data_IF_946902905555
#
_entry.id   IF_946902905555
#
_cell.length_a   1.000
_cell.length_b   1.000
_cell.length_c   1.000
_cell.angle_alpha   90.00
_cell.angle_beta   90.00
_cell.angle_gamma   90.00
#
_symmetry.space_group_name_H-M   'P 1'
#
loop_
_entity.id
_entity.type
_entity.pdbx_description
1 polymer ?
#
# COMPACT_ATOMS: atom_id res chain seq x y z
N UNK A 1 -76.29 -0.16 -2.72
CA UNK A 1 -75.47 -1.43 -2.48
C UNK A 1 -74.08 -0.31 -2.83
N UNK A 2 -74.30 0.94 -1.81
CA UNK A 2 -72.86 0.55 -0.81
C UNK A 2 -71.67 0.21 -1.05
N UNK A 3 -70.65 0.91 -1.13
CA UNK A 3 -69.55 0.77 -0.83
C UNK A 3 -68.76 0.72 0.10
N UNK A 4 -68.00 -0.59 0.23
CA UNK A 4 -67.43 -0.65 1.65
C UNK A 4 -65.93 -0.47 1.49
N UNK A 5 -65.72 0.48 2.04
CA UNK A 5 -64.23 0.95 3.14
C UNK A 5 -64.21 0.18 3.95
N UNK A 6 -63.24 0.04 4.10
CA UNK A 6 -62.40 -0.60 5.66
C UNK A 6 -61.02 -1.10 5.28
N UNK A 7 -59.92 -1.30 6.07
CA UNK A 7 -59.28 0.41 6.97
C UNK A 7 -57.98 0.76 6.63
N UNK A 8 -57.66 1.60 6.91
CA UNK A 8 -56.44 2.03 7.60
C UNK A 8 -56.00 1.47 8.74
N UNK A 9 -54.92 0.48 8.20
CA UNK A 9 -53.81 0.07 9.45
C UNK A 9 -52.93 0.85 9.79
N UNK A 10 -52.68 1.73 10.76
CA UNK A 10 -51.77 2.53 11.58
C UNK A 10 -50.61 1.99 11.72
N UNK A 11 -49.92 3.12 11.16
CA UNK A 11 -48.57 2.85 11.33
C UNK A 11 -47.73 2.31 12.54
N UNK A 12 -47.31 1.01 12.78
CA UNK A 12 -46.34 1.00 13.67
C UNK A 12 -45.24 1.31 13.36
N UNK A 13 -44.54 2.29 13.61
CA UNK A 13 -43.56 2.62 13.46
C UNK A 13 -42.58 2.10 14.46
N UNK A 14 -42.01 0.54 13.87
CA UNK A 14 -40.53 -0.03 14.42
C UNK A 14 -39.22 1.10 13.80
N UNK A 15 -38.57 1.92 14.54
CA UNK A 15 -37.59 2.19 13.73
C UNK A 15 -36.17 1.38 13.60
N UNK A 16 -37.06 -0.09 13.22
CA UNK A 16 -35.88 -0.88 12.55
C UNK A 16 -36.30 -1.44 11.62
N UNK A 17 -37.35 -0.76 10.87
CA UNK A 17 -38.13 -1.23 9.55
C UNK A 17 -37.38 -0.68 8.44
N UNK A 18 -37.21 0.76 8.58
CA UNK A 18 -36.90 1.86 7.45
C UNK A 18 -35.45 1.25 7.19
N UNK A 19 -34.56 0.91 8.44
CA UNK A 19 -33.23 0.54 7.92
C UNK A 19 -33.10 -0.38 7.32
N UNK A 20 -33.82 -1.53 7.27
CA UNK A 20 -33.80 -2.67 6.34
C UNK A 20 -34.42 -2.47 5.31
N UNK A 21 -35.56 -1.50 4.99
CA UNK A 21 -35.48 -1.26 3.84
C UNK A 21 -34.70 -0.68 3.18
N UNK A 22 -33.80 0.81 3.79
CA UNK A 22 -32.69 0.94 2.91
C UNK A 22 -31.66 0.20 2.42
N UNK A 23 -31.31 -0.51 3.46
CA UNK A 23 -30.38 -1.20 3.05
C UNK A 23 -30.48 -2.54 2.16
N UNK A 24 -31.49 -3.00 1.80
CA UNK A 24 -32.47 -3.91 1.10
C UNK A 24 -32.48 -3.07 -0.15
N UNK A 25 -32.39 -1.89 -0.76
CA UNK A 25 -32.56 -0.71 -1.38
C UNK A 25 -31.48 -0.79 -1.96
N UNK A 26 -30.51 -0.55 -1.19
CA UNK A 26 -28.85 -0.26 -1.49
C UNK A 26 -28.37 -1.97 -2.26
N UNK A 27 -28.63 -2.52 -1.84
CA UNK A 27 -27.83 -3.87 -2.38
C UNK A 27 -28.31 -4.03 -3.45
N UNK A 28 -30.00 -3.99 -3.90
CA UNK A 28 -30.40 -4.17 -4.92
C UNK A 28 -29.71 -3.19 -6.10
N UNK A 29 -29.95 -2.45 -5.56
CA UNK A 29 -29.05 -1.13 -6.87
C UNK A 29 -27.45 -1.96 -7.34
N UNK A 30 -26.68 -2.20 -6.38
CA UNK A 30 -25.65 -2.90 -6.72
C UNK A 30 -25.61 -4.40 -7.25
N UNK A 31 -26.81 -5.00 -7.10
CA UNK A 31 -27.01 -6.49 -7.80
C UNK A 31 -27.21 -6.26 -9.06
N UNK A 32 -28.19 -5.24 -9.37
CA UNK A 32 -28.71 -4.73 -10.78
C UNK A 32 -27.48 -3.88 -11.19
N UNK A 33 -26.33 -3.40 -10.93
CA UNK A 33 -25.28 -3.04 -11.66
C UNK A 33 -24.12 -4.76 -11.85
N UNK A 34 -23.95 -5.17 -11.05
CA UNK A 34 -23.07 -6.53 -10.76
C UNK A 34 -23.56 -7.29 -11.92
N UNK A 35 -25.18 -7.60 -12.23
CA UNK A 35 -25.73 -8.62 -13.49
C UNK A 35 -25.74 -7.60 -14.53
N UNK A 36 -25.40 -6.43 -14.80
CA UNK A 36 -25.20 -5.84 -15.93
C UNK A 36 -23.30 -6.00 -16.16
N UNK A 37 -22.88 -5.80 -15.19
CA UNK A 37 -21.25 -5.92 -15.40
C UNK A 37 -21.49 -7.43 -16.26
N UNK A 38 -21.60 -8.64 -15.34
CA UNK A 38 -21.65 -9.26 -15.56
C UNK A 38 -22.48 -9.94 -17.23
N UNK A 39 -23.65 -9.64 -17.58
CA UNK A 39 -24.38 -10.12 -19.02
C UNK A 39 -23.68 -9.43 -19.65
N UNK A 40 -23.08 -7.63 -19.98
CA UNK A 40 -22.52 -6.57 -20.86
C UNK A 40 -21.09 -6.69 -21.03
N UNK A 41 -20.64 -7.09 -20.34
CA UNK A 41 -18.77 -7.16 -19.91
C UNK A 41 -18.31 -8.36 -19.66
N UNK A 42 -19.11 -9.76 -19.27
CA UNK A 42 -18.48 -10.42 -18.93
C UNK A 42 -17.42 -10.40 -17.46
N UNK A 43 -17.88 -9.81 -16.58
CA UNK A 43 -17.47 -9.52 -15.30
C UNK A 43 -17.67 -10.00 -14.36
N UNK A 44 -17.54 -11.23 -14.04
CA UNK A 44 -17.50 -11.86 -12.71
C UNK A 44 -16.50 -11.73 -11.54
N UNK A 45 -16.70 -10.71 -10.48
CA UNK A 45 -16.61 -10.09 -9.27
C UNK A 45 -15.81 -11.50 -8.37
N UNK A 46 -16.04 -12.62 -8.51
CA UNK A 46 -15.76 -14.12 -8.28
C UNK A 46 -13.93 -14.23 -8.84
N UNK A 47 -14.48 -14.50 -10.10
CA UNK A 47 -13.17 -14.60 -10.84
C UNK A 47 -12.41 -13.58 -11.40
N UNK A 48 -12.60 -12.40 -11.93
CA UNK A 48 -11.87 -10.98 -12.46
C UNK A 48 -11.42 -10.69 -10.98
N UNK A 49 -10.09 -10.26 -12.08
CA UNK A 49 -8.71 -9.88 -11.58
C UNK A 49 -8.33 -8.70 -11.95
N UNK A 50 -7.33 -7.71 -11.29
CA UNK A 50 -6.51 -6.60 -11.90
C UNK A 50 -5.48 -6.79 -11.53
N UNK A 51 -4.23 -6.39 -12.63
CA UNK A 51 -3.01 -6.60 -12.61
C UNK A 51 -2.51 -5.15 -11.30
N UNK A 52 -1.78 -5.39 -10.36
CA UNK A 52 -1.72 -4.68 -9.55
C UNK A 52 0.25 -4.46 -9.47
N UNK A 53 0.62 -3.18 -9.43
CA UNK A 53 2.18 -3.34 -9.44
C UNK A 53 2.18 -2.68 -7.96
N UNK A 54 2.63 -4.43 -7.13
CA UNK A 54 2.90 -3.90 -5.62
C UNK A 54 4.48 -3.32 -5.70
N UNK A 55 5.08 -2.68 -4.36
CA UNK A 55 6.06 -2.27 -4.08
C UNK A 55 7.32 -3.21 -4.39
N UNK A 56 7.15 -4.64 -4.44
CA UNK A 56 8.34 -5.30 -5.25
C UNK A 56 8.41 -5.06 -5.72
N UNK A 57 7.49 -4.34 -7.64
CA UNK A 57 7.96 -4.18 -8.81
C UNK A 57 7.16 -5.57 -9.75
N UNK A 58 6.92 -6.60 -9.24
CA UNK A 58 6.15 -7.53 -9.52
C UNK A 58 4.96 -7.45 -10.01
N UNK A 59 4.12 -7.21 -11.31
CA UNK A 59 3.13 -7.27 -11.51
C UNK A 59 1.90 -8.05 -10.66
N UNK A 60 1.54 -8.68 -9.95
CA UNK A 60 0.77 -9.27 -8.89
C UNK A 60 -0.94 -9.01 -9.73
N UNK A 61 -1.68 -10.28 -9.50
CA UNK A 61 -3.04 -10.17 -10.56
C UNK A 61 -3.94 -10.10 -8.67
N UNK A 62 -4.26 -9.14 -8.46
CA UNK A 62 -5.60 -8.80 -7.25
C UNK A 62 -6.72 -8.97 -8.01
N UNK A 63 -7.71 -9.65 -6.98
CA UNK A 63 -9.11 -9.55 -7.22
C UNK A 63 -9.83 -7.83 -7.09
N UNK A 64 -10.68 -7.76 -7.42
CA UNK A 64 -11.64 -6.25 -7.13
C UNK A 64 -12.28 -6.08 -5.60
N UNK A 65 -11.61 -5.03 -4.81
CA UNK A 65 -12.61 -5.22 -3.67
C UNK A 65 -13.40 -3.75 -3.75
N UNK A 66 -13.39 -3.11 -5.02
CA UNK A 66 -14.43 -2.29 -4.84
C UNK A 66 -15.18 -1.95 -6.42
N UNK A 67 -16.38 -1.51 -6.13
CA UNK A 67 -17.20 -0.94 -7.44
C UNK A 67 -16.03 -0.23 -8.33
N UNK A 68 -15.63 0.66 -7.82
CA UNK A 68 -15.40 1.80 -8.48
C UNK A 68 -13.73 1.39 -9.13
N UNK A 69 -13.43 0.33 -8.77
CA UNK A 69 -11.81 -0.28 -9.57
C UNK A 69 -12.26 -0.88 -11.09
N UNK A 70 -13.81 -1.24 -11.24
CA UNK A 70 -13.84 -2.02 -12.67
C UNK A 70 -14.16 -0.78 -13.76
N UNK A 71 -14.24 0.27 -13.49
CA UNK A 71 -14.72 0.79 -14.28
C UNK A 71 -13.90 1.18 -15.38
N UNK A 72 -12.59 1.54 -14.93
CA UNK A 72 -11.54 1.96 -15.99
C UNK A 72 -11.16 0.96 -17.05
N UNK A 73 -11.94 -0.52 -16.46
CA UNK A 73 -11.54 -1.88 -17.44
C UNK A 73 -12.57 -1.78 -18.51
N UNK A 74 -13.68 -1.25 -18.40
CA UNK A 74 -14.67 -1.34 -19.12
C UNK A 74 -14.77 0.11 -19.96
N UNK A 75 -14.82 0.70 -19.61
CA UNK A 75 -14.71 2.45 -20.56
C UNK A 75 -14.64 2.23 -21.89
N UNK A 76 -14.16 1.53 -22.24
CA UNK A 76 -13.79 1.29 -24.01
C UNK A 76 -14.77 0.64 -23.97
N UNK A 77 -15.63 -0.68 -23.82
CA UNK A 77 -16.61 -0.68 -24.00
C UNK A 77 -17.90 -0.18 -23.77
N UNK A 78 -18.06 0.68 -22.88
CA UNK A 78 -19.14 1.33 -21.91
C UNK A 78 -19.14 2.47 -23.57
N UNK A 79 -17.92 3.10 -23.78
CA UNK A 79 -17.73 4.01 -24.89
C UNK A 79 -18.30 3.46 -26.11
N UNK A 80 -18.08 2.24 -26.79
CA UNK A 80 -19.03 1.89 -27.77
C UNK A 80 -20.67 1.45 -27.91
N UNK A 81 -20.93 1.60 -26.46
CA UNK A 81 -22.43 1.54 -26.80
C UNK A 81 -23.08 2.53 -26.99
N UNK A 82 -24.75 2.47 -27.76
CA UNK A 82 -25.53 3.65 -28.30
C UNK A 82 -25.93 4.41 -27.00
N UNK A 83 -26.41 5.84 -27.49
CA UNK A 83 -26.64 6.72 -26.54
C UNK A 83 -27.86 6.55 -25.50
N UNK A 84 -28.66 5.70 -25.94
CA UNK A 84 -29.49 5.19 -24.81
C UNK A 84 -29.02 4.48 -23.76
N UNK A 85 -28.48 3.26 -24.18
CA UNK A 85 -27.83 2.43 -23.29
C UNK A 85 -26.42 2.99 -22.66
N UNK A 86 -25.66 3.93 -22.91
CA UNK A 86 -24.97 4.53 -22.29
C UNK A 86 -25.12 5.40 -21.35
N UNK A 87 -26.21 6.41 -21.65
CA UNK A 87 -27.69 7.07 -20.52
C UNK A 87 -27.59 6.31 -19.43
N UNK A 88 -28.60 4.91 -19.92
CA UNK A 88 -28.93 4.17 -18.81
C UNK A 88 -27.89 3.38 -18.10
N UNK A 89 -26.64 3.05 -18.53
CA UNK A 89 -25.54 2.60 -17.84
C UNK A 89 -25.14 3.63 -17.03
N UNK A 90 -25.21 4.60 -17.16
CA UNK A 90 -23.91 5.83 -16.20
C UNK A 90 -25.57 6.15 -15.37
N UNK A 91 -26.15 6.15 -15.11
CA UNK A 91 -27.79 6.38 -14.21
C UNK A 91 -27.44 5.01 -13.60
N UNK A 92 -27.69 4.05 -13.78
CA UNK A 92 -27.36 2.59 -13.07
C UNK A 92 -26.61 2.64 -12.34
N UNK A 93 -24.72 3.32 -12.94
CA UNK A 93 -23.78 3.10 -12.34
C UNK A 93 -23.78 4.28 -11.17
N UNK A 94 -24.07 5.43 -11.21
CA UNK A 94 -24.35 6.42 -9.90
C UNK A 94 -24.76 5.74 -9.22
N UNK A 95 -26.39 5.43 -9.31
CA UNK A 95 -27.12 4.70 -8.39
C UNK A 95 -26.55 3.69 -7.35
N UNK A 96 -25.31 3.14 -7.97
CA UNK A 96 -24.90 1.48 -7.53
C UNK A 96 -23.67 2.07 -6.72
N UNK A 97 -23.10 2.79 -7.28
CA UNK A 97 -21.87 3.69 -6.82
C UNK A 97 -22.15 4.48 -4.78
N UNK A 98 -23.11 5.20 -5.28
CA UNK A 98 -23.33 5.52 -4.08
C UNK A 98 -24.08 4.56 -3.44
N UNK A 99 -24.62 3.96 -3.84
CA UNK A 99 -25.25 2.60 -2.62
C UNK A 99 -24.27 1.62 -2.30
N UNK A 100 -23.47 1.70 -2.75
CA UNK A 100 -22.02 0.61 -2.49
C UNK A 100 -21.70 1.61 -1.47
N UNK A 101 -20.87 2.69 -1.50
CA UNK A 101 -20.24 3.66 -0.16
C UNK A 101 -21.16 3.84 0.60
N UNK A 102 -22.57 3.82 0.86
CA UNK A 102 -23.32 4.19 1.73
C UNK A 102 -23.09 2.54 2.34
N UNK A 103 -23.37 1.87 1.99
CA UNK A 103 -23.39 0.53 2.81
C UNK A 103 -22.27 0.50 3.10
N UNK A 104 -20.94 0.45 2.94
CA UNK A 104 -19.33 0.59 2.95
C UNK A 104 -19.43 1.74 4.04
N UNK A 105 -20.20 2.56 3.90
CA UNK A 105 -19.92 3.53 5.15
C UNK A 105 -20.72 3.20 6.35
N UNK A 106 -21.73 2.58 6.36
CA UNK A 106 -22.70 1.91 8.04
C UNK A 106 -22.40 1.14 8.34
N UNK A 107 -21.25 -0.05 7.47
CA UNK A 107 -20.91 -0.90 8.68
C UNK A 107 -19.56 -1.17 8.26
N UNK A 108 -18.76 0.03 8.60
CA UNK A 108 -17.34 0.63 8.73
C UNK A 108 -17.20 0.50 10.23
N UNK A 109 -18.14 1.02 11.18
CA UNK A 109 -17.61 0.95 12.53
C UNK A 109 -17.82 -0.54 13.02
N UNK A 110 -18.47 -1.39 12.13
CA UNK A 110 -18.34 -2.81 12.24
C UNK A 110 -17.11 -3.86 12.45
N UNK A 111 -16.61 -3.36 11.25
CA UNK A 111 -15.13 -3.46 10.78
C UNK A 111 -14.11 -3.15 12.04
N UNK A 112 -13.99 -1.98 12.25
CA UNK A 112 -13.45 -0.91 13.29
C UNK A 112 -12.82 -2.09 14.42
N UNK A 113 -14.96 -2.26 14.78
CA UNK A 113 -14.74 -2.85 16.17
C UNK A 113 -14.33 -4.70 16.07
N UNK A 114 -14.36 -5.11 14.93
CA UNK A 114 -13.64 -6.66 15.07
C UNK A 114 -12.27 -6.81 15.05
N UNK A 115 -11.72 -5.37 14.12
CA UNK A 115 -10.48 -5.26 13.95
C UNK A 115 -9.59 -5.56 15.38
N UNK A 116 -10.39 -4.39 16.31
CA UNK A 116 -9.50 -3.39 17.38
C UNK A 116 -9.76 -5.25 18.73
N UNK A 117 -10.77 -5.94 18.29
CA UNK A 117 -11.29 -7.04 18.78
C UNK A 117 -10.47 -8.33 18.90
N UNK A 118 -9.91 -8.06 17.72
CA UNK A 118 -9.01 -9.25 16.98
C UNK A 118 -7.76 -9.03 17.30
N UNK A 119 -7.11 -7.39 17.34
CA UNK A 119 -5.76 -7.07 17.44
C UNK A 119 -5.06 -7.13 15.90
N UNK A 120 -6.02 -6.96 15.14
CA UNK A 120 -5.48 -7.11 13.54
C UNK A 120 -5.75 -5.86 13.24
N UNK A 121 -4.72 -5.60 12.48
CA UNK A 121 -4.75 -3.87 11.63
C UNK A 121 -5.94 -3.48 11.14
N UNK A 122 -7.24 -2.82 11.21
CA UNK A 122 -8.22 -1.99 10.40
C UNK A 122 -7.84 -2.43 8.83
N UNK A 123 -6.64 -1.38 8.26
CA UNK A 123 -6.05 -1.61 7.27
C UNK A 123 -6.49 -3.03 6.18
N UNK A 124 -5.86 -3.88 6.66
CA UNK A 124 -6.00 -5.26 6.72
C UNK A 124 -7.39 -6.16 6.30
N UNK A 125 -8.31 -5.63 6.81
CA UNK A 125 -9.39 -5.91 7.16
C UNK A 125 -10.41 -5.10 6.20
N UNK A 126 -10.86 -3.93 5.95
CA UNK A 126 -11.38 -2.70 5.37
C UNK A 126 -11.45 -3.44 3.95
N UNK A 127 -10.59 -4.01 3.13
CA UNK A 127 -11.13 -4.06 1.68
C UNK A 127 -12.06 -5.95 1.88
N UNK A 128 -12.08 -5.87 2.35
CA UNK A 128 -12.99 -7.58 3.18
C UNK A 128 -14.63 -6.79 2.98
N UNK A 129 -14.70 -6.14 3.79
CA UNK A 129 -16.04 -5.10 3.54
C UNK A 129 -16.64 -5.20 1.83
N UNK A 130 -15.69 -4.29 1.45
CA UNK A 130 -15.68 -3.36 -0.15
C UNK A 130 -16.23 -4.68 -0.92
N UNK A 131 -15.40 -6.04 -0.39
CA UNK A 131 -15.68 -7.37 -1.33
C UNK A 131 -16.74 -8.21 -1.08
N UNK A 132 -16.99 -7.97 0.15
CA UNK A 132 -18.08 -8.59 0.84
C UNK A 132 -19.34 -7.73 0.10
N UNK A 133 -19.51 -6.71 -0.01
CA UNK A 133 -20.69 -6.33 -0.80
C UNK A 133 -20.93 -6.82 -2.32
N UNK A 134 -19.31 -6.51 -3.38
CA UNK A 134 -19.52 -6.97 -4.54
C UNK A 134 -19.83 -8.71 -4.55
N UNK A 135 -19.68 -9.58 -3.15
CA UNK A 135 -19.97 -11.35 -3.53
C UNK A 135 -21.46 -11.22 -2.99
N UNK A 136 -21.88 -10.50 -2.40
CA UNK A 136 -23.02 -10.97 -1.49
C UNK A 136 -24.18 -11.24 -2.52
N UNK A 137 -25.02 -12.32 -2.57
CA UNK A 137 -25.64 -12.82 -3.34
C UNK A 137 -27.48 -13.26 -2.93
N UNK A 138 -28.28 -11.86 -2.89
CA UNK A 138 -29.57 -12.11 -2.25
C UNK A 138 -30.20 -13.45 -2.36
N UNK A 139 -30.04 -14.18 -3.84
CA UNK A 139 -30.91 -14.87 -4.16
C UNK A 139 -30.20 -16.00 -2.82
N UNK A 140 -29.80 -16.18 -2.69
CA UNK A 140 -29.19 -17.35 -1.31
C UNK A 140 -30.14 -17.51 0.04
N UNK A 141 -30.95 -16.46 0.36
CA UNK A 141 -31.96 -16.51 1.62
C UNK A 141 -31.02 -15.76 2.53
N UNK A 142 -29.93 -15.51 2.24
CA UNK A 142 -28.96 -15.27 3.30
C UNK A 142 -28.80 -13.57 3.77
N UNK A 143 -29.12 -13.21 5.48
CA UNK A 143 -29.14 -11.97 5.73
C UNK A 143 -27.91 -11.42 5.28
N UNK A 144 -27.47 -9.89 5.32
CA UNK A 144 -26.34 -9.69 4.49
C UNK A 144 -25.03 -9.62 5.63
N UNK A 145 -26.36 -9.14 6.97
CA UNK A 145 -25.14 -9.05 8.38
C UNK A 145 -24.66 -10.16 8.56
N UNK A 146 -25.36 -11.60 8.55
CA UNK A 146 -24.99 -13.07 8.42
C UNK A 146 -24.19 -13.18 8.04
N UNK A 147 -23.88 -12.85 6.40
CA UNK A 147 -23.03 -13.21 5.51
C UNK A 147 -21.93 -12.24 5.68
N UNK A 148 -22.09 -10.92 6.23
CA UNK A 148 -20.76 -10.12 6.36
C UNK A 148 -20.14 -10.58 7.62
N UNK A 149 -20.92 -11.27 8.86
CA UNK A 149 -20.28 -11.26 9.89
C UNK A 149 -19.46 -12.86 9.56
N UNK A 150 -20.25 -13.54 8.83
CA UNK A 150 -19.28 -15.35 9.00
C UNK A 150 -18.05 -14.90 7.72
N UNK A 151 -17.76 -14.06 6.66
CA UNK A 151 -17.03 -13.14 5.91
C UNK A 151 -15.53 -12.73 6.64
N UNK A 152 -16.35 -11.61 7.48
CA UNK A 152 -15.04 -10.90 8.57
C UNK A 152 -14.74 -12.16 9.08
N UNK A 153 -15.94 -12.96 9.86
CA UNK A 153 -15.06 -13.83 11.20
C UNK A 153 -13.58 -15.01 10.06
N UNK A 154 -14.50 -15.09 8.99
CA UNK A 154 -13.68 -16.17 8.41
C UNK A 154 -12.31 -15.31 7.73
N UNK A 155 -12.22 -13.94 7.58
CA UNK A 155 -10.53 -12.88 6.96
C UNK A 155 -10.15 -12.70 8.42
N UNK A 156 -10.49 -13.06 9.87
CA UNK A 156 -10.07 -12.12 10.60
C UNK A 156 -9.12 -13.65 11.35
N UNK A 157 -9.60 -15.15 11.03
CA UNK A 157 -8.99 -16.04 11.28
C UNK A 157 -7.92 -16.77 10.45
N UNK A 158 -7.83 -16.10 8.63
CA UNK A 158 -6.79 -15.95 8.06
C UNK A 158 -5.57 -15.05 8.33
N UNK A 159 -6.21 -13.97 8.82
CA UNK A 159 -5.14 -12.90 9.02
C UNK A 159 -4.21 -13.23 9.98
N UNK A 160 -4.98 -13.75 10.94
CA UNK A 160 -4.71 -14.06 12.37
C UNK A 160 -3.45 -15.22 11.82
N UNK A 161 -3.58 -16.16 11.08
CA UNK A 161 -3.23 -17.04 10.91
C UNK A 161 -2.01 -16.94 9.86
N UNK A 162 -2.07 -15.87 9.36
CA UNK A 162 -1.18 -15.73 8.55
C UNK A 162 0.31 -14.68 9.39
N UNK A 163 -0.69 -13.75 10.50
CA UNK A 163 0.50 -13.54 11.27
C UNK A 163 1.15 -14.51 12.43
N UNK A 164 0.55 -15.58 12.74
CA UNK A 164 0.75 -16.27 13.15
C UNK A 164 1.94 -17.58 12.56
N UNK A 165 1.45 -17.88 11.17
CA UNK A 165 2.53 -18.41 10.20
C UNK A 165 4.34 -17.66 10.29
N UNK A 166 4.13 -16.37 9.80
CA UNK A 166 5.26 -15.41 10.18
C UNK A 166 5.89 -15.36 11.37
N UNK A 167 5.42 -15.38 12.28
CA UNK A 167 5.88 -15.46 13.88
C UNK A 167 6.75 -16.24 14.29
N UNK A 168 5.76 -17.55 13.76
CA UNK A 168 6.95 -19.36 14.15
C UNK A 168 7.67 -19.42 13.03
N UNK A 169 7.57 -19.17 11.69
CA UNK A 169 8.43 -19.71 10.65
C UNK A 169 7.49 -21.28 10.06
N UNK A 170 6.23 -21.02 10.33
CA UNK A 170 5.50 -22.21 9.66
C UNK A 170 4.71 -21.81 8.21
N UNK A 171 4.14 -23.20 7.25
CA UNK A 171 3.45 -22.88 6.59
C UNK A 171 2.21 -22.13 6.69
N UNK A 172 1.50 -21.20 6.23
CA UNK A 172 -0.15 -20.39 6.33
C UNK A 172 -1.30 -21.41 6.59
N UNK A 173 -1.36 -22.80 6.11
CA UNK A 173 -2.11 -24.04 6.55
C UNK A 173 -2.21 -24.16 7.94
N UNK A 174 -0.61 -24.30 8.57
CA UNK A 174 -0.45 -24.43 10.21
C UNK A 174 -0.63 -23.46 10.82
N UNK A 175 0.09 -22.04 10.20
CA UNK A 175 -0.73 -20.73 11.05
C UNK A 175 -2.08 -20.45 11.47
N UNK A 176 -3.31 -21.30 10.79
CA UNK A 176 -4.52 -20.88 10.99
C UNK A 176 -4.75 -21.86 12.09
N UNK A 177 -4.40 -23.14 12.29
CA UNK A 177 -4.49 -24.10 13.16
C UNK A 177 -3.86 -23.86 14.38
N UNK A 178 -3.26 -22.59 14.81
CA UNK A 178 -2.04 -22.61 15.62
C UNK A 178 -3.20 -22.32 17.01
N UNK A 179 -4.30 -21.81 16.95
CA UNK A 179 -5.00 -21.36 18.21
C UNK A 179 -5.88 -22.73 18.43
N UNK A 180 -6.09 -23.55 17.69
CA UNK A 180 -6.46 -25.06 18.05
C UNK A 180 -5.10 -25.84 18.68
N UNK A 181 -3.96 -25.80 17.78
CA UNK A 181 -2.85 -26.55 19.02
C UNK A 181 -2.36 -25.75 20.35
N UNK A 182 -2.75 -24.67 20.43
CA UNK A 182 -2.70 -24.16 21.25
C UNK A 182 -3.48 -24.90 22.36
N UNK A 183 -4.45 -25.01 21.99
CA UNK A 183 -5.53 -25.35 22.83
C UNK A 183 -5.84 -26.78 23.27
N UNK A 184 -5.35 -27.39 22.05
CA UNK A 184 -4.91 -29.22 22.65
C UNK A 184 -4.14 -29.43 23.34
N UNK A 185 -2.47 -27.95 23.54
CA UNK A 185 -1.58 -27.96 24.52
C UNK A 185 -2.03 -28.19 26.16
N UNK A 186 -3.18 -26.95 25.58
CA UNK A 186 -3.51 -26.08 27.59
C UNK A 186 -4.77 -27.64 28.09
N UNK A 187 -5.29 -28.45 26.89
CA UNK A 187 -6.02 -29.39 27.55
C UNK A 187 -5.30 -30.57 27.98
N UNK A 188 -4.21 -30.95 27.67
CA UNK A 188 -3.12 -31.97 27.91
C UNK A 188 -2.19 -31.48 28.77
N UNK A 189 -1.97 -30.30 29.10
CA UNK A 189 -2.00 -29.65 30.59
C UNK A 189 -2.40 -30.11 31.45
N UNK A 190 -3.73 -29.85 31.53
CA UNK A 190 -5.08 -29.76 32.25
C UNK A 190 -5.05 -31.64 32.43
N UNK A 191 -5.19 -32.23 31.71
CA UNK A 191 -5.33 -33.79 32.09
C UNK A 191 -4.08 -34.63 32.29
N UNK A 192 -2.97 -34.16 32.04
CA UNK A 192 -1.51 -34.55 32.97
C UNK A 192 -1.40 -34.02 34.07
N UNK A 193 -2.18 -33.01 34.41
CA UNK A 193 -1.73 -31.87 35.91
C UNK A 193 -0.61 -31.11 36.13
N UNK A 194 0.39 -31.65 35.33
CA UNK A 194 1.59 -31.19 35.23
C UNK A 194 1.89 -30.67 33.94
N UNK A 195 3.03 -29.86 33.73
CA UNK A 195 3.95 -29.36 33.13
C UNK A 195 4.06 -29.98 32.18
N UNK A 196 4.00 -30.38 30.17
CA UNK A 196 4.42 -31.55 29.29
C UNK A 196 5.34 -31.00 29.20
N UNK A 197 6.23 -32.26 29.34
CA UNK A 197 7.36 -32.46 28.43
C UNK A 197 7.91 -32.22 27.05
N UNK A 198 9.06 -32.00 26.67
CA UNK A 198 8.98 -31.24 25.18
C UNK A 198 8.58 -32.52 24.01
N UNK A 199 8.69 -33.60 24.40
CA UNK A 199 8.65 -35.16 23.79
C UNK A 199 6.88 -35.12 23.92
N UNK A 200 6.37 -34.79 24.70
CA UNK A 200 5.00 -35.00 25.39
C UNK A 200 4.59 -33.54 24.16
N UNK A 201 4.52 -32.62 24.94
CA UNK A 201 3.89 -31.54 24.25
C UNK A 201 4.26 -31.87 22.01
N UNK A 202 5.72 -32.00 21.86
CA UNK A 202 5.19 -32.59 20.46
C UNK A 202 4.39 -33.57 19.72
N UNK A 203 4.50 -34.75 20.73
CA UNK A 203 3.47 -35.87 20.23
C UNK A 203 1.78 -35.01 20.24
N UNK A 204 1.48 -34.48 21.08
CA UNK A 204 0.13 -33.76 20.90
C UNK A 204 -0.12 -32.44 19.73
N UNK A 205 1.12 -32.04 19.36
CA UNK A 205 1.08 -31.45 17.95
C UNK A 205 0.93 -32.40 17.16
N UNK A 206 1.94 -33.22 16.49
CA UNK A 206 1.77 -34.02 15.69
C UNK A 206 0.91 -34.88 15.64
N UNK A 207 -0.08 -35.39 17.04
CA UNK A 207 -1.30 -36.36 16.61
C UNK A 207 -2.15 -35.61 15.93
N UNK A 208 -2.46 -34.16 16.66
CA UNK A 208 -3.54 -33.45 16.24
C UNK A 208 -3.29 -33.05 14.60
N UNK A 209 -2.15 -33.01 14.13
CA UNK A 209 -2.02 -32.61 12.93
C UNK A 209 -2.22 -33.80 12.19
N UNK A 210 -1.84 -34.86 12.16
CA UNK A 210 -2.52 -35.92 11.90
C UNK A 210 -3.74 -36.46 11.73
N UNK A 211 -4.37 -36.28 12.18
CA UNK A 211 -5.99 -36.09 12.13
C UNK A 211 -6.50 -35.20 11.66
N UNK A 212 -6.11 -33.96 11.71
CA UNK A 212 -6.34 -32.67 10.54
C UNK A 212 -6.76 -33.00 9.16
N UNK A 213 -7.61 -32.95 8.39
CA UNK A 213 -8.35 -33.11 7.00
C UNK A 213 -7.23 -33.24 5.46
N UNK A 214 -5.96 -31.60 6.39
CA UNK A 214 -4.66 -31.18 5.83
C UNK A 214 -3.73 -32.32 5.87
N UNK A 215 -3.17 -32.93 4.97
CA UNK A 215 -2.26 -33.31 4.84
C UNK A 215 -0.76 -32.70 4.86
N UNK A 216 -0.20 -33.11 6.16
CA UNK A 216 1.12 -32.18 6.01
C UNK A 216 2.24 -33.61 6.21
N UNK A 217 3.93 -33.23 6.01
CA UNK A 217 4.70 -34.17 6.19
C UNK A 217 4.88 -34.54 7.02
N UNK A 218 5.07 -35.90 7.49
CA UNK A 218 5.98 -36.20 8.63
C UNK A 218 6.96 -35.31 8.90
N UNK A 219 7.67 -34.64 8.14
CA UNK A 219 9.10 -33.62 8.49
C UNK A 219 8.22 -32.20 9.00
N UNK A 220 7.07 -31.87 7.95
CA UNK A 220 6.61 -30.31 8.19
C UNK A 220 5.99 -30.68 10.00
N UNK A 221 4.81 -31.36 10.12
CA UNK A 221 4.66 -31.58 11.56
C UNK A 221 5.78 -31.60 12.89
N UNK A 222 6.57 -32.03 12.58
CA UNK A 222 8.20 -32.04 13.07
C UNK A 222 8.40 -30.53 13.32
N UNK A 223 8.49 -29.91 12.47
CA UNK A 223 9.12 -28.12 12.13
C UNK A 223 7.86 -27.59 13.19
N UNK A 224 6.77 -27.95 13.04
CA UNK A 224 5.41 -27.25 13.32
C UNK A 224 5.10 -27.78 15.02
N UNK A 225 5.55 -28.65 15.28
CA UNK A 225 5.81 -29.19 16.78
C UNK A 225 6.51 -28.45 17.58
N UNK A 226 8.00 -28.37 16.93
CA UNK A 226 9.10 -27.62 17.53
C UNK A 226 8.94 -25.86 17.38
N UNK A 227 8.57 -25.58 16.19
CA UNK A 227 8.13 -24.23 16.43
C UNK A 227 6.78 -23.71 17.59
N UNK A 228 5.68 -24.31 17.70
CA UNK A 228 4.87 -24.40 18.87
C UNK A 228 5.46 -24.22 20.33
N UNK A 229 6.62 -25.50 20.92
CA UNK A 229 7.22 -25.27 21.75
C UNK A 229 8.37 -24.34 21.76
N UNK A 230 8.85 -24.17 21.39
CA UNK A 230 9.92 -22.74 20.91
C UNK A 230 9.16 -21.48 21.22
N UNK A 231 8.00 -21.59 20.97
CA UNK A 231 6.98 -20.23 21.12
C UNK A 231 7.43 -19.32 20.06
N UNK A 232 7.07 -17.54 20.38
CA UNK A 232 7.66 -16.90 19.41
C UNK A 232 8.68 -16.79 18.92
N UNK A 233 9.72 -16.23 17.55
CA UNK A 233 10.87 -15.85 17.16
C UNK A 233 10.45 -14.41 16.87
N UNK A 234 9.64 -13.44 17.61
CA UNK A 234 9.81 -12.37 17.54
C UNK A 234 10.02 -11.40 18.96
N UNK A 235 11.28 -11.70 19.12
CA UNK A 235 12.44 -10.27 20.15
C UNK A 235 12.04 -8.97 19.24
N UNK A 236 10.81 -8.76 19.64
CA UNK A 236 10.41 -7.39 19.88
C UNK A 236 11.53 -5.98 20.67
N UNK A 237 11.89 -5.21 20.54
CA UNK A 237 12.89 -4.00 21.23
C UNK A 237 12.25 -4.07 22.80
N UNK A 238 10.69 -3.93 22.73
CA UNK A 238 9.94 -3.69 23.58
C UNK A 238 10.51 -4.81 25.05
N UNK A 239 10.49 -6.05 24.34
CA UNK A 239 10.63 -6.94 25.48
C UNK A 239 12.07 -7.13 26.02
N UNK A 240 12.86 -6.39 25.67
CA UNK A 240 14.22 -6.28 26.01
C UNK A 240 14.40 -4.91 27.21
N UNK A 241 12.66 -4.19 27.88
CA UNK A 241 12.92 -3.29 28.71
C UNK A 241 13.96 -3.74 29.73
N UNK A 242 14.06 -5.33 30.48
CA UNK A 242 15.57 -5.36 31.38
C UNK A 242 16.82 -4.98 30.68
N UNK A 243 16.82 -5.14 29.25
CA UNK A 243 17.83 -5.20 29.05
C UNK A 243 18.81 -3.17 29.20
N UNK A 244 17.17 -2.61 28.59
CA UNK A 244 17.14 -1.34 28.62
C UNK A 244 17.50 -0.01 29.70
N UNK A 245 16.91 -1.00 30.96
CA UNK A 245 17.41 -0.30 32.53
C UNK A 245 17.74 -1.53 33.44
N UNK A 246 19.35 -1.20 33.47
CA UNK A 246 19.94 -1.95 34.44
C UNK A 246 19.36 -1.39 36.04
N UNK A 247 18.36 -1.77 36.89
CA UNK A 247 17.77 -1.73 37.90
C UNK A 247 17.52 -2.77 38.43
N UNK A 248 18.06 -3.69 39.69
CA UNK A 248 17.45 -4.10 40.73
C UNK A 248 17.11 -5.52 40.42
N UNK A 249 18.09 -6.44 40.08
CA UNK A 249 18.04 -7.80 40.07
C UNK A 249 18.94 -8.92 39.58
N UNK A 250 20.40 -9.37 40.86
CA UNK A 250 21.14 -10.26 40.53
C UNK A 250 20.65 -11.42 39.88
N UNK A 251 20.90 -11.66 38.76
CA UNK A 251 20.76 -13.07 38.23
C UNK A 251 21.60 -12.93 37.19
N UNK A 252 22.56 -13.74 36.85
CA UNK A 252 23.87 -14.62 36.22
C UNK A 252 23.35 -14.57 34.80
N UNK A 253 23.39 -13.88 33.92
CA UNK A 253 23.22 -14.83 32.33
C UNK A 253 24.51 -14.35 31.48
N UNK A 254 24.94 -15.72 31.20
CA UNK A 254 26.60 -15.80 30.13
C UNK A 254 26.87 -14.99 29.56
N UNK A 255 28.06 -14.67 29.32
CA UNK A 255 28.81 -14.04 27.92
C UNK A 255 28.25 -15.05 26.79
N UNK A 256 27.78 -14.36 25.70
CA UNK A 256 27.99 -14.73 24.72
C UNK A 256 28.56 -13.41 23.73
N UNK A 257 30.04 -14.30 23.39
CA UNK A 257 30.69 -12.89 22.52
C UNK A 257 29.94 -12.77 21.12
N UNK A 258 29.68 -11.28 21.19
CA UNK A 258 29.19 -10.59 20.13
C UNK A 258 30.45 -9.87 19.27
N UNK A 259 30.76 -10.27 18.38
CA UNK A 259 31.49 -9.80 17.70
C UNK A 259 30.97 -8.80 16.56
N UNK A 260 30.35 -7.27 16.84
CA UNK A 260 30.03 -6.81 16.47
C UNK A 260 30.51 -4.81 16.38
N UNK A 261 30.98 -4.80 15.57
CA UNK A 261 31.31 -3.48 15.21
C UNK A 261 29.98 -2.44 15.34
N UNK A 262 30.31 -1.91 16.53
CA UNK A 262 29.19 -0.79 16.75
C UNK A 262 29.46 0.63 16.20
N UNK A 263 29.01 0.79 14.68
CA UNK A 263 28.30 2.17 14.59
C UNK A 263 26.95 2.49 15.31
N UNK A 264 26.84 3.38 16.20
CA UNK A 264 25.69 3.58 17.31
C UNK A 264 24.65 3.79 16.38
N UNK A 265 23.36 3.95 16.44
CA UNK A 265 22.38 3.75 15.75
C UNK A 265 22.04 5.57 15.95
N UNK A 266 22.34 6.19 16.95
CA UNK A 266 22.90 7.51 17.37
C UNK A 266 23.84 8.32 16.30
N UNK A 267 24.87 7.72 15.73
CA UNK A 267 25.92 8.08 14.89
C UNK A 267 25.33 7.95 13.21
N UNK A 268 24.20 6.81 12.89
CA UNK A 268 23.40 6.63 11.59
C UNK A 268 22.81 7.91 11.15
N UNK A 269 21.99 7.98 12.98
CA UNK A 269 20.51 9.35 12.71
C UNK A 269 21.64 10.58 12.79
N UNK A 270 22.95 11.06 13.24
CA UNK A 270 23.49 12.00 12.71
C UNK A 270 23.83 12.05 11.62
N UNK A 271 24.44 11.51 10.87
CA UNK A 271 25.08 10.86 9.68
C UNK A 271 23.84 11.77 8.59
N UNK A 272 22.88 10.51 8.90
CA UNK A 272 21.47 11.19 7.70
C UNK A 272 21.29 12.31 7.81
N UNK A 273 20.80 13.24 8.94
CA UNK A 273 20.49 14.65 9.03
C UNK A 273 22.03 15.56 9.10
N UNK A 274 23.42 14.86 8.48
CA UNK A 274 23.97 15.51 8.12
C UNK A 274 24.37 15.89 6.79
N UNK A 275 24.19 14.66 6.01
CA UNK A 275 23.69 14.53 4.45
C UNK A 275 22.41 15.58 4.68
N UNK A 276 21.48 15.58 5.51
CA UNK A 276 20.11 16.43 4.54
C UNK A 276 20.50 17.98 4.86
N UNK A 277 21.35 18.04 5.72
CA UNK A 277 22.05 19.42 5.88
C UNK A 277 22.82 19.99 4.58
N UNK A 278 23.81 18.55 4.42
CA UNK A 278 25.05 19.22 3.26
C UNK A 278 24.20 19.50 1.56
N UNK A 279 22.74 18.54 1.83
CA UNK A 279 22.04 18.38 0.44
C UNK A 279 21.16 19.80 0.26
N UNK A 280 20.67 20.71 1.63
CA UNK A 280 20.42 21.87 1.42
C UNK A 280 20.80 22.95 1.41
N UNK A 281 22.38 22.75 1.50
CA UNK A 281 23.57 23.93 1.36
C UNK A 281 24.18 23.42 -0.68
N UNK A 282 23.88 22.51 -1.11
CA UNK A 282 24.45 21.73 -2.33
C UNK A 282 23.21 22.56 -3.08
N UNK A 283 22.19 22.25 -2.25
CA UNK A 283 20.62 23.00 -3.26
C UNK A 283 20.71 24.24 -3.47
N UNK A 284 21.39 25.44 -2.92
CA UNK A 284 21.24 26.36 -2.59
C UNK A 284 20.00 27.33 -1.67
N UNK A 285 19.26 26.14 -0.94
CA UNK A 285 17.85 26.75 -0.38
C UNK A 285 18.24 28.51 0.29
N UNK A 286 17.37 29.37 0.20
CA UNK A 286 17.21 30.52 0.74
C UNK A 286 16.73 29.89 2.35
N UNK A 287 17.44 30.77 3.20
CA UNK A 287 16.92 30.15 5.04
C UNK A 287 15.32 30.09 4.65
N UNK A 288 14.98 30.68 4.29
CA UNK A 288 13.03 30.84 3.75
C UNK A 288 12.56 29.11 3.24
N UNK A 289 13.41 28.92 2.49
CA UNK A 289 12.85 27.68 1.28
C UNK A 289 14.01 26.57 2.45
N UNK A 290 14.93 26.60 3.22
CA UNK A 290 15.18 25.84 3.81
C UNK A 290 14.20 25.15 4.98
N UNK A 291 13.72 26.27 5.54
CA UNK A 291 12.59 26.05 6.45
C UNK A 291 11.64 25.47 6.55
N UNK A 292 10.57 26.02 5.01
CA UNK A 292 9.24 25.28 4.20
C UNK A 292 10.22 23.49 4.24
N UNK A 293 11.25 23.01 3.64
CA UNK A 293 11.49 21.74 3.34
C UNK A 293 11.78 20.88 4.79
N UNK A 294 12.42 21.53 5.84
CA UNK A 294 12.89 20.79 7.07
C UNK A 294 11.80 20.61 8.01
N UNK A 295 10.68 21.76 7.82
CA UNK A 295 9.15 21.24 8.18
C UNK A 295 8.13 20.27 7.52
N UNK A 296 8.47 20.52 6.10
CA UNK A 296 7.81 19.04 5.42
C UNK A 296 8.33 17.46 5.80
N UNK A 297 9.61 17.87 5.93
CA UNK A 297 10.90 16.56 6.29
C UNK A 297 10.17 16.06 7.65
N UNK A 298 9.43 17.13 8.79
CA UNK A 298 9.25 16.58 10.11
C UNK A 298 10.39 17.05 11.23
N UNK A 299 11.81 17.53 10.42
CA UNK A 299 13.14 17.73 10.96
C UNK A 299 12.57 19.58 11.67
N UNK A 300 13.89 19.67 13.03
CA UNK A 300 13.53 20.69 13.37
C UNK A 300 13.68 22.35 12.25
N UNK A 301 13.07 23.16 13.10
CA UNK A 301 13.14 23.78 11.81
C UNK A 301 12.36 25.58 12.66
N UNK A 302 12.99 26.91 12.02
CA UNK A 302 12.50 28.02 12.50
C UNK A 302 11.01 28.20 12.44
N UNK A 303 9.89 28.18 13.64
CA UNK A 303 8.72 28.09 13.57
C UNK A 303 8.47 29.56 13.30
N UNK A 304 8.95 30.50 14.01
CA UNK A 304 8.53 32.09 13.44
C UNK A 304 8.74 32.95 12.26
N UNK A 305 10.00 31.86 11.67
CA UNK A 305 10.13 32.21 9.82
C UNK A 305 9.40 31.55 9.45
N UNK A 306 8.87 29.91 9.95
CA UNK A 306 8.12 29.33 9.08
C UNK A 306 6.50 29.92 8.59
N UNK A 307 6.10 30.68 9.73
CA UNK A 307 5.01 31.72 10.00
C UNK A 307 4.86 32.46 9.44
N UNK A 308 6.16 33.16 8.85
CA UNK A 308 6.22 34.43 8.48
C UNK A 308 5.74 34.14 6.97
N UNK A 309 6.43 32.93 6.60
CA UNK A 309 6.48 32.43 5.07
C UNK A 309 4.84 31.95 4.90
N UNK A 310 4.52 31.35 5.70
CA UNK A 310 3.34 30.39 5.54
C UNK A 310 2.27 31.80 5.28
N UNK A 311 1.90 32.79 6.41
CA UNK A 311 0.86 34.13 6.50
C UNK A 311 0.94 34.85 5.07
N UNK A 312 1.92 34.67 4.15
CA UNK A 312 1.99 35.16 2.61
C UNK A 312 1.38 34.46 1.82
N UNK A 313 0.96 33.27 2.14
CA UNK A 313 0.24 32.43 1.04
C UNK A 313 -0.58 31.30 1.18
N UNK A 314 -0.97 30.81 0.11
CA UNK A 314 -2.20 30.26 0.59
C UNK A 314 -1.58 28.64 0.92
N UNK A 315 -2.35 27.95 1.91
CA UNK A 315 -2.09 26.15 2.11
C UNK A 315 -1.38 25.61 0.76
N UNK A 316 -2.07 25.52 -0.38
CA UNK A 316 -2.44 25.29 -1.79
C UNK A 316 -1.19 25.86 -2.11
N UNK A 317 -0.64 27.05 -2.64
CA UNK A 317 0.70 27.64 -2.79
C UNK A 317 2.24 26.98 -2.06
N UNK A 318 1.72 27.01 -0.75
CA UNK A 318 3.09 26.56 0.15
C UNK A 318 3.38 24.70 -0.42
N UNK A 319 2.19 23.92 -0.14
CA UNK A 319 1.93 22.46 -0.75
C UNK A 319 2.95 22.69 -2.56
N UNK A 320 2.51 23.52 -3.07
CA UNK A 320 2.93 23.58 -4.55
C UNK A 320 4.42 23.95 -4.63
N UNK A 321 4.95 25.22 -3.80
CA UNK A 321 5.98 25.18 -3.35
C UNK A 321 7.19 24.10 -2.65
N UNK A 322 6.61 23.89 -1.95
CA UNK A 322 7.19 22.64 -1.12
C UNK A 322 7.88 21.31 -1.78
N UNK A 323 6.62 20.72 -2.70
CA UNK A 323 7.31 19.99 -3.43
C UNK A 323 8.09 20.10 -4.59
N UNK A 324 8.33 21.46 -5.20
CA UNK A 324 9.19 21.99 -6.09
C UNK A 324 10.41 21.63 -5.37
N UNK A 325 10.64 22.09 -3.92
CA UNK A 325 12.07 22.42 -3.21
C UNK A 325 12.33 20.52 -3.10
N UNK A 326 11.45 19.98 -2.48
CA UNK A 326 11.76 18.30 -2.02
C UNK A 326 12.52 17.89 -3.42
N UNK A 327 11.98 18.13 -4.87
CA UNK A 327 12.56 17.68 -6.36
C UNK A 327 13.93 17.83 -6.04
N UNK A 328 14.26 19.34 -5.50
CA UNK A 328 15.53 19.69 -5.83
C UNK A 328 16.51 19.39 -4.61
N UNK A 329 15.73 19.20 -3.46
CA UNK A 329 16.57 18.72 -2.76
C UNK A 329 17.32 17.30 -2.57
N UNK A 330 16.12 16.71 -3.22
CA UNK A 330 16.76 15.20 -3.74
C UNK A 330 17.49 15.08 -4.70
N UNK A 331 17.61 15.70 -5.79
CA UNK A 331 18.39 15.54 -6.83
C UNK A 331 19.82 16.34 -6.07
N UNK A 332 20.11 17.45 -5.04
CA UNK A 332 21.07 17.68 -4.19
C UNK A 332 21.80 16.66 -3.34
N UNK A 333 20.66 16.19 -2.78
CA UNK A 333 21.43 14.82 -1.92
C UNK A 333 22.17 14.02 -2.43
N UNK A 334 21.83 13.06 -3.90
CA UNK A 334 22.50 12.58 -4.39
C UNK A 334 23.13 12.92 -5.65
N UNK A 335 23.70 14.20 -6.14
CA UNK A 335 24.61 14.70 -6.51
C UNK A 335 26.16 14.34 -6.40
N UNK A 336 26.78 14.38 -5.45
CA UNK A 336 28.05 13.81 -5.00
C UNK A 336 28.45 11.95 -5.79
N UNK A 337 27.57 11.27 -5.68
CA UNK A 337 27.28 10.28 -6.11
C UNK A 337 26.74 10.17 -8.02
N UNK A 338 26.46 11.53 -8.55
CA UNK A 338 26.37 11.45 -9.73
C UNK A 338 27.18 12.50 -10.38
N UNK A 339 28.47 12.18 -10.89
CA UNK A 339 29.28 13.09 -11.45
C UNK A 339 28.48 14.14 -12.55
N UNK A 340 28.07 13.54 -13.15
CA UNK A 340 28.07 13.74 -14.98
C UNK A 340 26.63 14.89 -14.70
N UNK A 341 25.21 14.49 -13.89
CA UNK A 341 24.36 15.56 -13.84
C UNK A 341 24.06 16.03 -12.39
N UNK A 342 25.20 16.22 -11.61
CA UNK A 342 25.37 17.39 -10.70
C UNK A 342 25.43 18.45 -10.60
N UNK A 343 26.29 19.04 -11.85
CA UNK A 343 26.59 19.96 -12.33
C UNK A 343 25.58 20.98 -12.94
N UNK A 344 24.11 20.50 -13.16
CA UNK A 344 22.64 21.06 -14.13
C UNK A 344 21.95 21.17 -11.86
N UNK A 345 22.37 21.22 -11.02
CA UNK A 345 21.65 21.24 -9.89
C UNK A 345 21.19 22.35 -10.04
N UNK A 346 22.39 23.67 -9.92
CA UNK A 346 21.73 24.74 -9.85
C UNK A 346 21.14 25.43 -11.31
N UNK A 347 21.47 25.01 -12.68
CA UNK A 347 21.16 25.95 -13.69
C UNK A 347 19.56 25.68 -14.55
N UNK A 348 19.03 26.77 -14.90
CA UNK A 348 17.86 26.96 -15.69
C UNK A 348 17.59 26.05 -16.79
N UNK A 349 16.33 25.75 -17.46
CA UNK A 349 16.30 25.36 -18.49
C UNK A 349 17.14 25.39 -19.53
N UNK A 350 16.74 26.71 -19.93
CA UNK A 350 17.73 27.51 -21.30
C UNK A 350 19.44 27.20 -21.24
N UNK A 351 19.90 27.21 -19.79
CA UNK A 351 21.40 27.49 -19.41
C UNK A 351 21.63 25.98 -19.54
N UNK A 352 20.94 24.97 -19.69
CA UNK A 352 21.27 23.67 -19.54
C UNK A 352 21.25 22.88 -20.38
N UNK A 353 20.19 23.22 -21.46
CA UNK A 353 19.97 22.63 -22.43
C UNK A 353 20.78 21.55 -23.59
N UNK A 354 21.60 22.46 -24.10
CA UNK A 354 22.89 22.05 -24.78
C UNK A 354 23.92 20.96 -24.19
N UNK A 355 23.99 21.25 -22.90
CA UNK A 355 25.22 20.50 -22.45
C UNK A 355 24.37 19.09 -21.72
N UNK A 356 23.43 19.33 -21.42
CA UNK A 356 22.09 17.71 -21.10
C UNK A 356 22.27 17.12 -22.40
N UNK A 357 22.07 17.42 -23.55
CA UNK A 357 21.52 17.10 -24.53
C UNK A 357 23.31 16.27 -25.13
N UNK A 358 24.14 16.78 -24.80
CA UNK A 358 25.16 16.11 -24.51
C UNK A 358 25.45 15.36 -23.91
N UNK A 359 25.53 15.43 -22.34
CA UNK A 359 25.67 14.14 -21.40
C UNK A 359 24.65 12.95 -21.77
N UNK A 360 23.21 13.27 -22.16
CA UNK A 360 22.78 12.27 -22.37
C UNK A 360 23.23 11.16 -23.46
N UNK A 361 23.48 12.08 -24.82
CA UNK A 361 23.98 11.63 -25.68
C UNK A 361 25.07 11.11 -25.72
N UNK A 362 26.67 10.82 -24.84
CA UNK A 362 27.55 11.00 -24.36
C UNK A 362 27.05 9.26 -23.65
N UNK A 363 26.05 9.41 -22.52
CA UNK A 363 25.47 7.72 -22.05
C UNK A 363 24.86 7.24 -23.22
N UNK A 364 24.29 7.39 -24.05
CA UNK A 364 23.74 6.47 -25.08
C UNK A 364 24.77 5.91 -26.38
N UNK A 365 25.49 6.82 -26.52
CA UNK A 365 26.97 6.34 -27.12
C UNK A 365 27.70 5.15 -26.40
N UNK A 366 28.00 6.08 -25.16
CA UNK A 366 28.70 4.45 -24.22
C UNK A 366 27.83 3.22 -23.90
N UNK A 367 26.41 3.33 -24.23
CA UNK A 367 25.68 1.93 -23.75
C UNK A 367 25.44 1.35 -24.78
N UNK A 368 25.40 2.06 -26.46
CA UNK A 368 25.23 1.25 -27.30
C UNK A 368 24.06 1.69 -28.04
N UNK A 369 23.28 2.85 -27.51
CA UNK A 369 22.14 2.45 -27.93
C UNK A 369 21.52 4.21 -28.40
N UNK A 370 20.19 4.26 -29.13
CA UNK A 370 20.33 5.58 -29.99
C UNK A 370 19.90 6.54 -29.14
N UNK A 371 20.35 7.83 -29.05
CA UNK A 371 19.42 8.44 -28.21
C UNK A 371 18.50 9.14 -28.20
N UNK A 372 17.95 8.96 -29.03
CA UNK A 372 16.20 8.16 -28.84
C UNK A 372 15.64 7.92 -28.31
N UNK A 373 16.07 6.53 -28.34
CA UNK A 373 15.66 5.57 -27.73
C UNK A 373 16.02 5.87 -25.94
N UNK A 374 16.78 6.12 -26.17
CA UNK A 374 17.33 6.22 -24.32
C UNK A 374 16.70 7.66 -23.79
N UNK A 375 16.44 8.92 -24.73
CA UNK A 375 15.64 9.25 -23.96
C UNK A 375 14.39 8.79 -24.20
N UNK A 376 13.58 8.25 -24.89
CA UNK A 376 12.09 7.43 -24.61
C UNK A 376 12.26 6.82 -23.36
N UNK A 377 13.21 5.87 -23.56
CA UNK A 377 13.01 4.84 -22.04
C UNK A 377 13.06 5.81 -20.82
N UNK A 378 14.17 6.90 -20.53
CA UNK A 378 14.44 7.62 -19.38
C UNK A 378 12.50 7.99 -19.34
N UNK A 379 11.74 8.78 -20.41
CA UNK A 379 10.33 9.57 -20.34
C UNK A 379 9.81 8.69 -19.88
N UNK A 380 9.72 7.05 -20.25
CA UNK A 380 8.74 6.31 -19.70
C UNK A 380 8.69 5.57 -18.62
N UNK A 381 10.04 5.69 -17.87
CA UNK A 381 10.24 5.63 -16.58
C UNK A 381 10.19 6.61 -15.51
N UNK A 382 10.44 7.84 -15.95
CA UNK A 382 9.76 8.77 -15.12
C UNK A 382 8.14 9.19 -15.14
N UNK A 383 7.21 8.58 -16.30
CA UNK A 383 6.47 8.60 -16.31
C UNK A 383 5.73 7.65 -15.61
N UNK A 384 6.14 6.45 -15.40
CA UNK A 384 5.67 5.00 -14.80
C UNK A 384 6.38 5.39 -12.78
N UNK A 385 7.51 6.12 -13.05
CA UNK A 385 8.02 6.37 -11.47
C UNK A 385 6.91 6.44 -10.26
N UNK A 386 6.83 5.92 -9.31
CA UNK A 386 5.65 6.59 -8.28
C UNK A 386 6.73 7.67 -7.70
N UNK A 387 7.42 8.21 -7.82
CA UNK A 387 8.40 9.14 -6.92
C UNK A 387 7.68 10.18 -7.22
N UNK A 388 8.50 11.46 -6.22
CA UNK A 388 8.17 12.53 -6.49
C UNK A 388 8.93 13.38 -8.02
N UNK A 389 9.71 12.70 -8.55
CA UNK A 389 9.49 13.21 -9.89
C UNK A 389 8.58 12.84 -11.03
N UNK A 390 7.78 12.20 -10.75
CA UNK A 390 6.92 11.73 -11.50
C UNK A 390 6.48 12.36 -12.86
N UNK A 391 6.36 12.58 -14.03
CA UNK A 391 6.08 13.45 -15.03
C UNK A 391 4.68 12.84 -15.64
N UNK A 392 3.64 14.09 -15.67
CA UNK A 392 2.19 13.49 -16.52
C UNK A 392 2.70 12.82 -18.27
N UNK A 393 1.80 12.60 -18.61
CA UNK A 393 2.07 12.38 -20.20
C UNK A 393 2.31 13.23 -20.92
N UNK A 394 1.60 14.82 -20.36
CA UNK A 394 1.69 15.82 -20.96
C UNK A 394 3.07 16.60 -20.93
N UNK A 395 3.48 16.66 -19.41
CA UNK A 395 5.06 16.93 -18.80
C UNK A 395 6.10 16.11 -19.80
N UNK A 396 5.91 14.42 -19.93
CA UNK A 396 6.56 13.99 -21.07
C UNK A 396 6.51 14.13 -22.52
N UNK A 397 5.76 14.50 -23.11
CA UNK A 397 5.85 15.29 -24.49
C UNK A 397 6.13 16.40 -24.51
N UNK A 398 6.23 17.16 -23.61
CA UNK A 398 7.46 18.61 -23.60
C UNK A 398 8.53 18.69 -23.17
N UNK A 399 8.55 17.34 -22.32
CA UNK A 399 10.30 16.72 -22.21
C UNK A 399 10.74 16.25 -23.30
N UNK A 400 10.16 15.74 -24.25
CA UNK A 400 10.87 15.25 -25.26
C UNK A 400 10.95 15.84 -26.10
N UNK A 401 9.88 17.02 -26.58
CA UNK A 401 9.98 18.13 -27.77
C UNK A 401 11.43 19.17 -26.79
N UNK A 402 11.69 19.22 -25.55
CA UNK A 402 12.84 19.75 -25.05
C UNK A 402 14.19 18.71 -25.54
N UNK A 403 14.45 17.54 -24.96
CA UNK A 403 15.63 16.89 -25.63
C UNK A 403 15.80 16.40 -26.93
N UNK A 404 14.65 16.66 -28.06
CA UNK A 404 14.99 15.85 -29.18
C UNK A 404 14.74 16.95 -30.02
N UNK A 405 14.01 17.77 -30.24
CA UNK A 405 13.92 19.12 -31.48
C UNK A 405 15.41 19.45 -30.87
N UNK A 406 16.18 20.31 -32.42
CA UNK A 406 16.78 21.14 -32.51
C UNK A 406 16.41 22.74 -31.73
N UNK A 407 15.12 22.84 -32.08
CA UNK A 407 14.89 24.21 -31.85
C UNK A 407 13.09 23.73 -30.38
N UNK A 408 13.44 23.39 -29.89
CA UNK A 408 12.48 22.58 -28.86
C UNK A 408 12.00 23.46 -27.61
N UNK A 409 10.48 23.41 -27.47
CA UNK A 409 9.98 24.17 -26.53
C UNK A 409 10.82 24.53 -24.89
N UNK A 410 10.42 25.71 -24.74
CA UNK A 410 10.90 26.43 -23.19
C UNK A 410 10.46 25.63 -22.31
N UNK A 411 10.48 24.27 -21.51
CA UNK A 411 9.92 24.42 -19.87
C UNK A 411 10.11 24.93 -18.96
N UNK A 412 8.59 23.81 -17.99
CA UNK A 412 8.79 24.96 -16.87
C UNK A 412 9.68 24.87 -16.34
N UNK A 413 10.29 25.04 -15.34
CA UNK A 413 11.02 25.20 -13.65
C UNK A 413 11.01 23.62 -13.37
N UNK A 414 9.53 23.44 -13.07
CA UNK A 414 9.00 23.00 -12.32
C UNK A 414 9.59 21.44 -13.20
N UNK A 415 8.76 21.26 -14.07
CA UNK A 415 9.13 20.09 -14.92
C UNK A 415 11.26 19.47 -15.36
N UNK A 416 11.50 20.57 -15.20
CA UNK A 416 13.08 20.70 -15.49
C UNK A 416 13.72 20.16 -14.28
N UNK A 417 13.47 20.27 -12.92
CA UNK A 417 13.50 20.31 -11.76
C UNK A 417 13.10 18.34 -11.61
N UNK A 418 12.17 17.76 -12.65
CA UNK A 418 12.17 16.58 -11.76
C UNK A 418 12.70 15.87 -12.99
N UNK A 419 13.10 16.21 -14.43
CA UNK A 419 14.06 15.98 -15.08
C UNK A 419 15.93 15.31 -14.90
N UNK A 420 16.11 16.92 -13.78
CA UNK A 420 17.06 16.76 -13.27
C UNK A 420 17.17 15.83 -12.04
N UNK A 421 16.28 15.72 -10.93
CA UNK A 421 16.32 14.66 -9.80
C UNK A 421 16.72 13.35 -10.54
N UNK A 422 15.57 13.22 -11.67
CA UNK A 422 15.43 11.72 -12.06
C UNK A 422 16.76 11.32 -13.02
N UNK A 423 17.66 12.16 -13.19
CA UNK A 423 19.05 11.77 -13.90
C UNK A 423 19.88 11.98 -13.07
N UNK A 424 19.68 12.79 -11.97
CA UNK A 424 20.80 11.89 -10.92
C UNK A 424 20.76 10.89 -10.33
N UNK A 425 19.94 10.54 -9.74
CA UNK A 425 19.01 9.18 -9.19
C UNK A 425 19.64 8.20 -9.71
N UNK A 426 18.66 8.18 -11.31
CA UNK A 426 19.63 7.08 -12.50
C UNK A 426 20.85 7.01 -12.53
N UNK A 427 21.72 7.84 -12.49
CA UNK A 427 23.04 8.10 -12.62
C UNK A 427 23.73 7.27 -11.14
N UNK A 428 23.35 7.24 -10.30
CA UNK A 428 23.72 7.03 -9.06
C UNK A 428 23.28 5.42 -9.09
N UNK A 429 22.00 4.78 -9.56
CA UNK A 429 22.35 3.57 -9.58
C UNK A 429 22.36 2.90 -10.54
N UNK A 430 23.42 3.49 -11.67
CA UNK A 430 24.15 3.22 -12.48
C UNK A 430 23.67 3.34 -13.90
N UNK A 431 23.30 4.45 -14.54
CA UNK A 431 22.15 4.84 -15.30
C UNK A 431 23.02 4.48 -16.95
N UNK A 432 22.92 3.97 -18.18
CA UNK A 432 21.74 3.52 -17.71
C UNK A 432 21.47 1.92 -17.33
N UNK A 433 20.30 2.11 -16.76
CA UNK A 433 20.33 0.72 -15.57
C UNK A 433 20.28 -0.52 -16.24
N UNK A 434 20.67 -0.87 -17.79
CA UNK A 434 20.26 -1.81 -18.35
C UNK A 434 21.46 -3.10 -17.73
N UNK A 435 20.66 -3.97 -16.90
CA UNK A 435 21.13 -5.24 -16.83
C UNK A 435 21.35 -5.58 -18.40
N UNK A 436 22.54 -5.94 -18.47
CA UNK A 436 22.72 -7.04 -20.00
C UNK A 436 21.73 -8.00 -20.16
N UNK A 437 20.88 -7.73 -20.71
CA UNK A 437 20.32 -9.15 -21.62
C UNK A 437 21.40 -9.35 -22.17
N UNK A 438 22.36 -10.54 -22.06
CA UNK A 438 22.42 -11.61 -23.35
C UNK A 438 21.67 -12.17 -24.18
N UNK A 439 21.57 -11.98 -26.01
CA UNK A 439 21.27 -12.75 -26.61
C UNK A 439 20.71 -14.12 -26.44
#
# INVERSE_FOLDING_TARGET
>A
MSQAEVPEASFNHHPGGHRRLTLQRHLIRVDVLKLGLRNSFGIDFRSATRRVQTDDREPRSERFHYLAEVFPFIETQVAALGKKQRQAYETIKEHAVESFWQIYSDFQPMVQSIATGSGIDSDRIDPVLGRAILLFDASRRTNFVTYLEKTLRESVKNLRGEIYAQQLGIPLSAGRLVPQMSWALEQAVMQSGNALSPEESDLVVIDFLAQHPCRFSVETMQRIAEAMRQGRRTLSLDVCDGWLEPSSGSGSVSQARGNDCFVEQHDEIQFQLRQIHDAIDRAGFSANEACLVLERLGLSYDERRFQRVAAKRTTASLRKRTMRLLVRLMAARYAPQAPRFAGYLRSTPTAARERLKKSINDCAVEAGVDFKVLVDELLNWMSLSESVYRVSINERGKLAGYLLQPIGPTIPSVTFQKLKAALIEQERLGFPCWSAQPL
#
